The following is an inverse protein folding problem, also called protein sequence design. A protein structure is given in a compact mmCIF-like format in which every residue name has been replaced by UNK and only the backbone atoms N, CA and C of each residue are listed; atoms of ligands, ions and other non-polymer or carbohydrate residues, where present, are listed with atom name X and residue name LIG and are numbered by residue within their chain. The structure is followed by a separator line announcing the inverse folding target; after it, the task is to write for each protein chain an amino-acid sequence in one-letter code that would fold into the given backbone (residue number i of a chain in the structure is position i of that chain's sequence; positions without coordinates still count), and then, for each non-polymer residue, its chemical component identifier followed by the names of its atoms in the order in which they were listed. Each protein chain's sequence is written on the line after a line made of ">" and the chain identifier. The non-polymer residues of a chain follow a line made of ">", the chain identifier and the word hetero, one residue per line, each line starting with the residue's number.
data_IF_165674037544
#
_entry.id   IF_165674037544
#
_cell.length_a   1.000
_cell.length_b   1.000
_cell.length_c   1.000
_cell.angle_alpha   90.00
_cell.angle_beta   90.00
_cell.angle_gamma   90.00
#
_symmetry.space_group_name_H-M   'P 1'
#
loop_
_entity.id
_entity.type
_entity.pdbx_description
1 polymer ?
#
# COMPACT_ATOMS: atom_id res chain seq x y z
N UNK A 1 3.75 25.08 11.21
CA UNK A 1 3.70 25.19 9.58
C UNK A 1 4.69 25.38 8.74
N UNK A 2 5.04 24.82 8.19
CA UNK A 2 6.44 24.35 7.32
C UNK A 2 7.00 25.39 6.46
N UNK A 3 5.78 26.75 6.31
CA UNK A 3 6.27 27.92 5.79
C UNK A 3 6.87 27.19 4.05
N UNK A 4 6.15 26.29 3.33
CA UNK A 4 6.34 25.97 2.13
C UNK A 4 6.16 26.30 1.15
N UNK A 5 6.24 27.49 0.30
CA UNK A 5 5.26 28.16 -0.79
C UNK A 5 5.37 26.76 -2.03
N UNK A 6 6.61 26.18 -2.80
CA UNK A 6 6.43 25.09 -3.78
C UNK A 6 7.09 23.99 -3.23
N UNK A 7 6.61 22.87 -3.68
CA UNK A 7 6.87 21.61 -3.40
C UNK A 7 8.37 21.45 -4.33
N UNK A 8 9.32 21.21 -3.21
CA UNK A 8 10.39 20.80 -4.08
C UNK A 8 10.59 19.75 -5.28
N UNK A 9 11.37 19.28 -6.31
CA UNK A 9 11.45 18.23 -7.04
C UNK A 9 12.68 17.42 -6.04
N UNK A 10 12.14 15.45 -5.39
CA UNK A 10 12.77 15.19 -5.01
C UNK A 10 12.00 13.88 -4.25
N UNK A 11 12.62 12.95 -3.53
CA UNK A 11 11.93 11.81 -3.08
C UNK A 11 11.94 12.10 -1.64
N UNK A 12 10.80 11.78 -0.53
CA UNK A 12 10.99 11.63 0.53
C UNK A 12 10.07 10.43 1.23
N UNK A 13 10.95 10.46 2.23
CA UNK A 13 10.43 8.97 2.93
C UNK A 13 9.58 9.43 4.15
N UNK A 14 8.62 9.32 4.95
CA UNK A 14 8.07 9.17 6.33
C UNK A 14 7.28 7.89 7.02
N UNK A 15 8.03 7.96 8.05
CA UNK A 15 7.40 6.85 9.13
C UNK A 15 6.56 7.54 10.52
N UNK A 16 5.87 6.74 10.67
CA UNK A 16 5.15 6.66 12.19
C UNK A 16 5.03 5.39 12.70
N UNK A 17 4.59 5.53 14.10
CA UNK A 17 4.54 4.31 15.07
C UNK A 17 2.76 4.72 15.13
N UNK A 18 2.32 4.26 14.25
CA UNK A 18 0.45 3.66 14.52
C UNK A 18 0.43 2.83 15.27
N UNK A 19 -0.98 3.03 16.06
CA UNK A 19 -1.35 1.75 16.96
C UNK A 19 -1.17 0.30 16.35
N UNK A 20 -0.97 -0.44 15.53
CA UNK A 20 -0.54 -1.67 14.62
C UNK A 20 0.65 -1.52 14.46
N UNK A 21 1.66 -0.74 14.46
CA UNK A 21 3.05 -0.98 14.12
C UNK A 21 3.63 -0.19 13.26
N UNK A 22 4.68 0.15 12.14
CA UNK A 22 5.32 1.07 11.84
C UNK A 22 4.42 1.40 10.42
N UNK A 23 4.24 2.69 10.26
CA UNK A 23 3.22 3.13 8.77
C UNK A 23 4.28 3.88 7.79
N UNK A 24 4.90 3.25 6.68
CA UNK A 24 5.71 3.94 6.01
C UNK A 24 4.84 4.68 4.88
N UNK A 25 5.48 5.91 4.94
CA UNK A 25 4.78 6.37 3.59
C UNK A 25 6.23 6.96 2.67
N UNK A 26 5.78 6.64 1.29
CA UNK A 26 6.89 7.45 0.48
C UNK A 26 6.01 8.49 -0.50
N UNK A 27 6.75 9.39 -0.86
CA UNK A 27 6.26 10.17 -1.75
C UNK A 27 7.16 10.53 -2.42
N UNK A 28 7.46 11.26 -4.00
CA UNK A 28 7.96 11.54 -5.23
C UNK A 28 7.43 12.91 -5.53
N UNK A 29 7.91 13.71 -5.35
CA UNK A 29 7.18 15.07 -6.69
C UNK A 29 8.29 15.28 -7.14
N UNK A 30 8.21 15.81 -8.68
CA UNK A 30 8.86 16.67 -9.55
C UNK A 30 8.71 17.90 -9.82
N UNK A 31 8.44 18.59 -8.86
CA UNK A 31 8.38 20.14 -8.38
C UNK A 31 7.02 20.50 -8.74
N UNK A 32 6.23 19.94 -9.01
CA UNK A 32 4.38 19.93 -8.99
C UNK A 32 3.60 20.27 -8.40
N UNK A 33 2.41 20.55 -8.34
CA UNK A 33 1.81 20.34 -6.96
C UNK A 33 0.77 19.33 -6.89
N UNK A 34 1.37 17.89 -7.90
CA UNK A 34 0.79 16.56 -7.46
C UNK A 34 1.95 15.91 -7.30
N UNK A 35 2.21 15.10 -6.01
CA UNK A 35 2.87 14.02 -5.76
C UNK A 35 2.67 12.89 -7.34
N UNK A 36 4.25 12.93 -7.85
CA UNK A 36 4.42 11.79 -9.05
C UNK A 36 3.79 10.70 -8.39
N UNK A 37 4.37 10.42 -7.15
CA UNK A 37 4.06 8.88 -6.18
C UNK A 37 4.27 8.95 -5.13
N UNK A 38 2.80 8.60 -4.51
CA UNK A 38 2.58 8.62 -3.00
C UNK A 38 2.44 6.50 -2.78
N UNK A 39 3.05 6.13 -2.23
CA UNK A 39 2.98 4.90 -1.93
C UNK A 39 3.12 4.83 -0.21
N UNK A 40 2.21 4.24 0.02
CA UNK A 40 1.63 3.79 1.47
C UNK A 40 2.16 2.74 1.62
N UNK A 41 2.68 2.18 3.20
CA UNK A 41 2.72 1.01 3.43
C UNK A 41 2.06 0.67 5.16
N UNK A 42 1.06 0.41 5.09
CA UNK A 42 -0.06 0.70 6.41
C UNK A 42 0.61 -0.94 7.17
N UNK A 43 0.48 -0.94 8.32
CA UNK A 43 0.98 -1.80 9.52
C UNK A 43 0.87 -3.19 8.96
N UNK A 44 -0.95 -3.02 9.01
CA UNK A 44 -1.42 -4.30 9.18
C UNK A 44 -1.12 -5.12 7.31
N UNK A 45 -0.32 -4.53 6.14
CA UNK A 45 -0.34 -4.98 5.10
C UNK A 45 1.04 -5.95 5.30
N UNK A 46 1.97 -5.46 6.33
CA UNK A 46 3.24 -6.56 6.71
C UNK A 46 2.59 -7.53 7.55
N UNK A 47 1.77 -7.50 8.79
CA UNK A 47 1.13 -8.53 9.78
C UNK A 47 0.39 -9.53 8.90
N UNK A 48 -0.54 -9.34 8.08
CA UNK A 48 -1.45 -10.35 7.31
C UNK A 48 -0.36 -11.51 6.75
N UNK A 49 0.49 -11.53 5.92
CA UNK A 49 1.28 -12.69 6.10
C UNK A 49 1.78 -13.78 7.26
N UNK A 50 1.93 -13.07 8.17
CA UNK A 50 2.29 -13.63 9.69
C UNK A 50 1.54 -14.82 9.86
N UNK A 51 -0.21 -14.64 9.48
CA UNK A 51 -1.42 -15.13 9.69
C UNK A 51 -0.82 -16.73 9.05
N UNK A 52 -0.37 -16.51 8.15
CA UNK A 52 -0.26 -17.84 6.86
C UNK A 52 0.59 -19.17 7.32
N UNK A 53 1.98 -18.13 8.36
CA UNK A 53 2.86 -19.02 9.27
C UNK A 53 2.17 -19.66 10.20
N UNK A 54 1.56 -18.78 11.04
CA UNK A 54 1.01 -18.98 12.56
C UNK A 54 -0.54 -20.10 12.44
N UNK A 55 -0.80 -19.89 11.30
CA UNK A 55 -2.47 -20.68 11.11
C UNK A 55 -1.77 -22.16 11.06
N UNK A 56 -0.87 -22.73 10.56
CA UNK A 56 -0.81 -24.05 10.08
C UNK A 56 -0.15 -24.92 11.38
N UNK A 57 -1.03 -25.95 11.42
CA UNK A 57 -0.66 -26.81 12.93
C UNK A 57 -2.04 -26.50 14.20
N UNK A 58 -2.60 -25.36 13.17
CA UNK A 58 -3.64 -25.05 14.68
C UNK A 58 -4.88 -25.56 14.32
N UNK A 59 -6.00 -25.46 15.56
CA UNK A 59 -7.15 -26.05 15.20
C UNK A 59 -8.08 -24.34 14.62
N UNK A 60 -9.32 -24.92 13.77
CA UNK A 60 -10.20 -23.96 13.04
C UNK A 60 -10.36 -23.37 13.98
N UNK A 61 -10.96 -23.30 14.94
CA UNK A 61 -11.11 -22.27 16.05
C UNK A 61 -10.21 -20.91 17.08
N UNK A 62 -8.81 -21.19 16.08
CA UNK A 62 -7.79 -20.42 16.52
C UNK A 62 -7.61 -19.62 15.37
N UNK A 63 -7.77 -19.91 14.19
CA UNK A 63 -7.57 -18.87 13.24
C UNK A 63 -8.08 -17.98 13.64
N UNK A 64 -9.02 -17.66 13.87
CA UNK A 64 -10.05 -16.19 14.62
C UNK A 64 -9.42 -15.56 15.64
N UNK A 65 -8.64 -15.99 16.65
CA UNK A 65 -8.03 -15.63 17.48
C UNK A 65 -6.60 -14.88 16.93
N UNK A 66 -5.94 -15.62 16.26
CA UNK A 66 -4.57 -15.65 15.52
C UNK A 66 -4.63 -14.14 14.63
N UNK A 67 -5.77 -14.32 13.85
CA UNK A 67 -6.35 -12.85 12.89
C UNK A 67 -6.73 -11.75 13.87
N UNK A 68 -7.37 -12.03 15.16
CA UNK A 68 -7.65 -10.70 15.74
C UNK A 68 -6.53 -10.43 16.68
N UNK A 69 -5.30 -11.36 16.97
CA UNK A 69 -4.24 -10.64 17.46
C UNK A 69 -3.37 -9.66 16.73
N UNK A 70 -3.20 -9.86 15.24
CA UNK A 70 -2.79 -8.75 14.85
C UNK A 70 -3.33 -7.50 14.26
N UNK A 71 -4.18 -7.24 14.97
CA UNK A 71 -5.67 -6.08 14.88
C UNK A 71 -5.85 -5.61 13.52
N UNK A 72 -6.13 -6.52 12.43
CA UNK A 72 -6.37 -6.34 11.25
C UNK A 72 -7.26 -5.45 10.91
N UNK A 73 -6.66 -3.73 9.96
CA UNK A 73 -7.53 -3.09 9.75
C UNK A 73 -7.61 -3.13 8.03
N UNK A 74 -8.51 -3.70 7.41
CA UNK A 74 -9.08 -3.90 6.11
C UNK A 74 -9.06 -2.94 5.36
N UNK A 75 -9.32 -1.48 5.92
CA UNK A 75 -9.39 -0.28 4.62
C UNK A 75 -8.34 0.42 5.20
N UNK A 76 -6.71 -0.02 5.58
CA UNK A 76 -5.59 0.05 5.61
C UNK A 76 -4.55 -0.69 4.96
N UNK A 77 -5.12 -2.05 4.52
CA UNK A 77 -4.73 -3.17 3.57
C UNK A 77 -5.43 -2.88 2.29
N UNK A 78 -6.31 -2.13 2.03
CA UNK A 78 -7.34 -2.30 0.30
C UNK A 78 -6.76 -1.02 -0.10
N UNK A 79 -6.82 -1.41 -1.54
CA UNK A 79 -6.61 -0.60 -2.33
C UNK A 79 -7.69 -0.91 -3.83
N UNK A 80 -8.32 -1.63 -3.55
CA UNK A 80 -9.58 -2.29 -4.57
C UNK A 80 -10.29 -0.64 -4.31
N UNK A 81 -11.08 -0.55 -6.14
CA UNK A 81 -12.02 0.56 -6.41
C UNK A 81 -12.44 -0.24 -7.75
N UNK A 82 -13.81 0.26 -7.76
CA UNK A 82 -14.74 0.34 -8.57
C UNK A 82 -15.65 -0.99 -9.00
N UNK A 83 -17.31 -1.04 -8.67
CA UNK A 83 -18.03 -1.84 -9.19
C UNK A 83 -18.84 -0.74 -10.68
N UNK A 84 -19.43 -1.12 -11.77
CA UNK A 84 -20.26 -0.64 -12.21
C UNK A 84 -21.55 -1.39 -13.03
N UNK A 85 -22.34 -0.98 -13.17
CA UNK A 85 -23.61 -1.92 -13.66
C UNK A 85 -23.94 -2.06 -14.83
N UNK A 86 -23.10 -1.38 -15.78
CA UNK A 86 -22.74 -0.79 -16.87
C UNK A 86 -21.48 -1.14 -17.89
N UNK A 87 -21.10 -2.38 -18.29
CA UNK A 87 -20.18 -2.91 -19.08
C UNK A 87 -18.74 -2.20 -19.16
N UNK A 88 -18.25 -2.01 -18.18
CA UNK A 88 -16.54 -1.36 -18.16
C UNK A 88 -15.72 -2.67 -17.92
N UNK A 89 -14.76 -2.65 -17.85
CA UNK A 89 -13.54 -3.62 -17.89
C UNK A 89 -13.65 -3.82 -16.35
N UNK A 90 -13.79 -4.95 -15.88
CA UNK A 90 -13.46 -5.46 -14.69
C UNK A 90 -12.15 -5.80 -14.05
N UNK A 91 -11.21 -5.37 -13.93
CA UNK A 91 -9.90 -5.22 -12.97
C UNK A 91 -10.09 -6.47 -12.23
N UNK A 92 -9.71 -7.85 -12.05
CA UNK A 92 -9.48 -8.68 -10.83
C UNK A 92 -8.02 -8.34 -10.26
N UNK A 93 -8.44 -8.39 -9.24
CA UNK A 93 -7.06 -8.13 -8.26
C UNK A 93 -5.83 -8.23 -9.14
N UNK A 94 -5.30 -9.68 -9.39
CA UNK A 94 -4.35 -9.76 -10.72
C UNK A 94 -3.77 -9.31 -11.53
N UNK A 95 -4.96 -8.29 -12.18
CA UNK A 95 -4.99 -7.14 -13.51
C UNK A 95 -4.39 -5.85 -12.95
N UNK A 96 -4.84 -5.24 -11.16
CA UNK A 96 -4.41 -4.17 -10.93
C UNK A 96 -3.01 -4.56 -10.08
N UNK A 97 -2.54 -5.72 -9.88
CA UNK A 97 -1.22 -6.19 -9.26
C UNK A 97 -0.47 -6.40 -10.29
N UNK A 98 -0.99 -6.54 -11.59
CA UNK A 98 0.17 -6.53 -12.94
C UNK A 98 0.04 -4.79 -13.43
N UNK A 99 -0.89 -4.41 -13.20
CA UNK A 99 -0.79 -2.50 -13.79
C UNK A 99 -0.14 -1.83 -12.84
N UNK A 100 -0.02 -2.26 -11.56
CA UNK A 100 1.02 -1.37 -10.45
C UNK A 100 2.76 -2.01 -10.62
N UNK A 101 2.64 -3.04 -11.00
CA UNK A 101 4.14 -3.58 -11.39
C UNK A 101 4.34 -2.68 -12.51
N UNK A 102 3.99 -3.22 -13.58
CA UNK A 102 4.42 -2.27 -14.88
C UNK A 102 4.20 -1.26 -14.42
N UNK A 103 3.31 -0.08 -14.02
CA UNK A 103 3.18 1.22 -13.62
C UNK A 103 4.59 1.67 -12.78
N UNK A 104 5.30 0.90 -12.24
CA UNK A 104 6.38 1.23 -11.16
C UNK A 104 7.55 0.81 -12.37
N UNK A 105 7.71 -0.09 -13.39
CA UNK A 105 8.97 -0.02 -14.25
C UNK A 105 8.87 0.70 -14.79
N UNK A 106 7.79 1.41 -15.56
CA UNK A 106 7.51 2.85 -16.71
C UNK A 106 8.09 3.87 -15.89
N UNK A 107 7.50 3.96 -14.38
CA UNK A 107 8.21 5.35 -13.60
C UNK A 107 9.49 4.76 -13.09
N UNK A 108 10.08 3.42 -13.03
CA UNK A 108 12.00 3.38 -13.00
C UNK A 108 12.83 3.98 -14.26
N UNK A 109 11.90 3.57 -15.65
CA UNK A 109 13.05 3.69 -16.55
C UNK A 109 12.84 5.25 -17.00
N UNK A 110 11.34 5.78 -16.33
CA UNK A 110 11.83 7.25 -17.01
C UNK A 110 12.35 8.14 -15.81
N UNK A 111 12.56 7.46 -14.79
CA UNK A 111 13.98 8.14 -13.46
C UNK A 111 14.75 7.78 -13.86
N UNK A 112 15.39 6.99 -14.58
CA UNK A 112 16.44 6.62 -14.55
C UNK A 112 17.26 5.95 -13.69
N UNK A 113 16.54 5.52 -12.97
CA UNK A 113 16.86 4.46 -12.14
C UNK A 113 17.01 2.85 -12.23
N UNK A 114 17.99 2.37 -12.21
CA UNK A 114 17.84 0.94 -12.19
C UNK A 114 18.12 0.33 -11.34
#
# INVERSE_FOLDING_TARGET
>A
DANIKDIPPGEGIGFIEAPRGECFHYVKSDGTNRPVRHKVRAPTFMNLPTCEATIVGEYISDATIILAAIDPCYCCTERMTVCNTKRKKIYSGKDLIKLSREKTEILRNKMGVK
#
